data_IF_273560614786
#
_entry.id   IF_273560614786
#
_cell.length_a   1.000
_cell.length_b   1.000
_cell.length_c   1.000
_cell.angle_alpha   90.00
_cell.angle_beta   90.00
_cell.angle_gamma   90.00
#
_symmetry.space_group_name_H-M   'P 1'
#
loop_
_entity.id
_entity.type
_entity.pdbx_description
1 polymer ?
#
# COMPACT_ATOMS: atom_id res chain seq x y z
N UNK A 1 29.06 43.17 40.75
CA UNK A 1 29.63 42.54 39.96
C UNK A 1 28.70 40.46 40.68
N UNK A 2 28.41 39.88 39.84
CA UNK A 2 27.58 40.34 38.69
C UNK A 2 26.57 38.98 38.22
N UNK A 3 25.23 39.12 39.05
CA UNK A 3 24.20 37.96 38.79
C UNK A 3 23.72 37.93 37.50
N UNK A 4 23.90 38.90 36.59
CA UNK A 4 24.10 38.71 35.11
C UNK A 4 24.60 38.21 34.14
N UNK A 5 25.72 37.30 35.01
CA UNK A 5 26.78 36.90 33.90
C UNK A 5 26.46 35.39 33.72
N UNK A 6 25.34 34.74 34.60
CA UNK A 6 25.11 33.24 34.43
C UNK A 6 23.96 33.13 33.38
N UNK A 7 23.01 33.66 33.40
CA UNK A 7 21.68 33.72 32.65
C UNK A 7 22.25 33.79 31.21
N UNK A 8 23.06 34.36 30.94
CA UNK A 8 23.54 34.62 29.50
C UNK A 8 24.44 33.19 29.03
N UNK A 9 25.12 32.71 29.80
CA UNK A 9 25.84 31.39 29.45
C UNK A 9 25.10 30.74 28.86
N UNK A 10 23.78 30.22 30.03
CA UNK A 10 22.86 29.14 29.65
C UNK A 10 22.48 29.52 28.80
N UNK A 11 22.09 30.73 28.18
CA UNK A 11 21.27 30.92 26.89
C UNK A 11 22.11 30.41 25.75
N UNK A 12 23.28 30.37 25.50
CA UNK A 12 24.09 30.04 24.46
C UNK A 12 24.41 29.38 23.96
N UNK A 13 24.52 28.12 25.11
CA UNK A 13 24.66 26.63 24.82
C UNK A 13 23.19 25.59 25.02
N UNK A 14 21.99 26.29 24.94
CA UNK A 14 20.82 25.78 24.45
C UNK A 14 20.13 25.31 23.45
N UNK A 15 20.60 26.48 22.23
CA UNK A 15 20.46 26.70 20.77
C UNK A 15 21.04 26.18 20.28
N UNK A 16 22.51 25.92 20.63
CA UNK A 16 23.07 24.76 19.80
C UNK A 16 22.30 22.94 20.21
N UNK A 17 22.25 23.26 21.14
CA UNK A 17 21.78 21.50 21.61
C UNK A 17 20.26 21.29 21.09
N UNK A 18 19.66 22.14 20.70
CA UNK A 18 18.40 22.21 20.73
C UNK A 18 18.10 22.18 18.94
N UNK A 19 19.07 22.91 18.61
CA UNK A 19 18.68 22.67 16.35
C UNK A 19 19.83 21.43 16.36
N UNK A 20 20.83 20.49 17.39
CA UNK A 20 21.03 19.54 16.94
C UNK A 20 19.75 18.27 17.28
N UNK A 21 19.03 18.35 18.07
CA UNK A 21 18.18 17.79 18.65
C UNK A 21 16.86 17.73 17.70
N UNK A 22 16.44 18.98 16.82
CA UNK A 22 15.79 19.24 16.07
C UNK A 22 16.55 18.12 14.67
N UNK A 23 17.38 18.56 14.18
CA UNK A 23 18.35 17.94 13.10
C UNK A 23 17.95 16.22 13.45
N UNK A 24 18.46 15.56 14.61
CA UNK A 24 18.14 14.32 15.12
C UNK A 24 16.66 13.84 14.66
N UNK A 25 15.85 14.91 14.91
CA UNK A 25 13.97 13.92 15.16
C UNK A 25 14.17 14.51 13.39
N UNK A 26 14.41 15.31 12.72
CA UNK A 26 14.24 15.58 11.31
C UNK A 26 14.94 14.22 10.61
N UNK A 27 16.32 14.16 11.03
CA UNK A 27 17.11 13.05 10.51
C UNK A 27 16.30 11.49 10.67
N UNK A 28 15.39 11.48 11.67
CA UNK A 28 14.90 10.44 11.47
C UNK A 28 13.54 10.49 11.12
N UNK A 29 12.82 11.18 11.31
CA UNK A 29 11.60 11.45 10.01
C UNK A 29 11.97 11.11 8.80
N UNK A 30 12.89 11.74 8.07
CA UNK A 30 13.86 11.67 6.77
C UNK A 30 13.87 9.97 6.53
N UNK A 31 15.00 9.02 7.69
CA UNK A 31 14.89 7.97 7.74
C UNK A 31 13.70 6.98 7.46
N UNK A 32 13.09 7.79 8.46
CA UNK A 32 11.47 6.51 8.39
C UNK A 32 10.56 6.75 7.12
N UNK A 33 11.25 7.80 6.20
CA UNK A 33 10.57 8.56 5.32
C UNK A 33 11.14 8.21 4.24
N UNK A 34 12.49 7.77 4.10
CA UNK A 34 13.18 6.76 2.90
C UNK A 34 13.23 5.12 3.56
N UNK A 35 12.65 4.96 4.20
CA UNK A 35 12.47 3.64 4.56
C UNK A 35 11.16 2.71 4.13
N UNK A 36 10.22 4.25 3.76
CA UNK A 36 8.80 4.23 2.94
C UNK A 36 9.11 5.17 1.61
N UNK A 37 9.95 4.27 0.74
CA UNK A 37 9.53 4.58 -0.31
C UNK A 37 8.70 2.96 -0.45
N UNK A 38 7.95 3.51 -1.12
CA UNK A 38 6.66 2.70 -0.86
C UNK A 38 7.17 1.35 -2.49
N UNK A 39 7.50 0.17 -1.64
CA UNK A 39 7.68 -0.80 -2.12
C UNK A 39 6.75 -0.97 -3.25
N UNK A 40 6.83 -0.75 -4.81
CA UNK A 40 5.92 -0.51 -5.90
C UNK A 40 5.01 -1.76 -5.70
N UNK A 41 5.57 -2.87 -4.96
CA UNK A 41 4.97 -4.24 -4.51
C UNK A 41 4.69 -4.44 -2.95
N UNK A 42 3.63 -3.44 -2.41
CA UNK A 42 3.32 -3.68 -1.09
C UNK A 42 2.60 -4.93 -0.43
N UNK A 43 2.06 -5.62 -1.70
CA UNK A 43 1.37 -6.28 -1.29
C UNK A 43 0.68 -6.81 -0.16
N UNK A 44 0.44 -8.21 0.19
CA UNK A 44 -0.07 -8.32 1.40
C UNK A 44 0.58 -9.51 2.78
N UNK A 45 -0.10 -9.18 3.89
CA UNK A 45 1.12 -9.79 4.42
C UNK A 45 0.00 -11.60 4.81
N UNK A 46 -0.93 -11.60 4.26
CA UNK A 46 -1.89 -12.37 4.20
C UNK A 46 -2.98 -12.50 2.81
N UNK A 47 -3.69 -13.74 2.71
CA UNK A 47 -5.00 -13.89 1.42
C UNK A 47 -5.64 -12.93 1.82
N UNK A 48 -6.14 -13.11 3.03
CA UNK A 48 -7.70 -12.09 3.37
C UNK A 48 -7.06 -10.78 3.44
N UNK A 49 -5.90 -10.15 3.50
CA UNK A 49 -5.55 -8.81 3.84
C UNK A 49 -5.37 -8.33 2.39
N UNK A 50 -4.52 -9.62 1.54
CA UNK A 50 -5.32 -8.64 -0.07
C UNK A 50 -6.13 -8.30 -0.48
N UNK A 51 -7.06 -9.30 -0.23
CA UNK A 51 -8.46 -9.03 -0.40
C UNK A 51 -8.72 -7.89 0.12
N UNK A 52 -8.82 -7.33 0.88
CA UNK A 52 -9.70 -6.34 2.05
C UNK A 52 -8.48 -5.44 1.37
N UNK A 53 -7.55 -5.19 1.25
CA UNK A 53 -6.59 -4.29 0.31
C UNK A 53 -7.02 -3.45 -1.15
N UNK A 54 -7.18 -4.85 -2.07
CA UNK A 54 -7.97 -4.64 -3.09
C UNK A 54 -9.34 -3.71 -3.01
N UNK A 55 -10.46 -4.11 -1.68
CA UNK A 55 -11.65 -3.69 -1.59
C UNK A 55 -11.64 -2.62 -1.28
N UNK A 56 -10.17 -1.87 -0.41
CA UNK A 56 -10.17 -0.85 -0.01
C UNK A 56 -9.62 0.33 -0.65
N UNK A 57 -8.91 -0.14 -1.79
CA UNK A 57 -8.46 0.45 -3.00
C UNK A 57 -9.32 0.86 -3.81
N UNK A 58 -10.15 -0.27 -3.98
CA UNK A 58 -11.25 0.13 -4.83
C UNK A 58 -12.13 1.20 -4.99
N UNK A 59 -13.17 0.82 -3.35
CA UNK A 59 -13.50 1.62 -2.67
C UNK A 59 -13.50 3.49 -2.67
N UNK A 60 -11.62 3.32 -2.13
CA UNK A 60 -11.26 5.02 -1.86
C UNK A 60 -11.33 5.35 -3.43
N UNK A 61 -11.31 4.72 -4.30
CA UNK A 61 -10.63 5.10 -5.98
C UNK A 61 -9.30 5.69 -6.03
N UNK A 62 -8.47 4.65 -5.11
CA UNK A 62 -6.65 4.44 -5.09
C UNK A 62 -6.35 3.75 -5.92
N UNK A 63 -6.06 4.37 -6.74
CA UNK A 63 -5.03 3.65 -8.27
C UNK A 63 -4.14 3.36 -8.11
N UNK A 64 -2.68 4.17 -7.29
CA UNK A 64 -1.55 3.44 -6.94
C UNK A 64 -1.64 2.41 -5.53
N UNK A 65 -2.19 2.84 -5.14
CA UNK A 65 -2.37 1.55 -3.40
C UNK A 65 -3.01 0.17 -4.60
N UNK A 66 -4.08 0.70 -5.21
CA UNK A 66 -4.59 -0.57 -6.18
C UNK A 66 -3.93 -1.72 -6.73
N UNK A 67 -2.27 -0.68 -7.68
CA UNK A 67 -1.17 -1.33 -8.58
C UNK A 67 -0.62 -1.78 -7.42
N UNK A 68 -0.58 -1.59 -6.68
CA UNK A 68 0.77 -1.95 -5.43
C UNK A 68 0.19 -3.58 -5.22
N UNK A 69 -1.35 -3.67 -4.76
CA UNK A 69 -1.68 -5.49 -4.59
C UNK A 69 -1.00 -6.07 -5.96
N UNK A 70 -0.81 -6.07 -7.36
CA UNK A 70 -0.45 -6.31 -8.23
C UNK A 70 0.84 -6.83 -8.50
N UNK A 71 0.95 -7.82 -9.46
CA UNK A 71 2.50 -7.83 -9.71
C UNK A 71 2.93 -7.19 -10.38
N UNK A 72 4.75 -6.96 -10.36
CA UNK A 72 5.41 -6.02 -11.35
C UNK A 72 4.78 -5.76 -12.91
N UNK A 73 4.52 -6.91 -13.28
CA UNK A 73 3.73 -7.05 -14.56
C UNK A 73 2.34 -6.36 -14.77
N UNK A 74 1.66 -6.27 -13.83
CA UNK A 74 0.56 -4.94 -14.03
C UNK A 74 1.12 -3.65 -14.89
N UNK A 75 2.27 -2.71 -14.75
CA UNK A 75 2.55 -2.17 -14.97
C UNK A 75 2.16 -1.17 -14.52
N UNK A 76 2.31 0.24 -14.50
CA UNK A 76 1.82 1.61 -13.55
C UNK A 76 0.80 1.93 -13.95
N UNK A 77 0.01 2.01 -14.77
CA UNK A 77 -1.33 2.57 -14.75
C UNK A 77 -2.20 1.34 -14.65
N UNK A 78 -1.87 0.42 -14.29
CA UNK A 78 -2.55 -1.11 -14.40
C UNK A 78 -4.18 -0.48 -13.23
N UNK A 79 -3.74 -0.26 -12.02
CA UNK A 79 -4.93 0.03 -11.12
C UNK A 79 -5.58 0.96 -11.87
N UNK A 80 -5.79 2.36 -12.64
CA UNK A 80 -6.40 3.24 -12.96
C UNK A 80 -6.86 2.84 -14.04
N UNK A 81 -6.68 1.36 -14.99
CA UNK A 81 -6.94 0.99 -16.30
C UNK A 81 -8.37 -0.33 -15.09
N UNK A 82 -8.42 -0.84 -14.03
CA UNK A 82 -8.96 -1.35 -13.55
C UNK A 82 -9.91 -0.37 -12.52
N UNK A 83 -9.66 0.49 -12.45
CA UNK A 83 -10.68 1.05 -11.38
C UNK A 83 -11.81 2.32 -12.90
N UNK A 84 -11.26 2.38 -13.85
CA UNK A 84 -11.75 2.48 -14.56
C UNK A 84 -13.09 1.70 -14.98
N UNK A 85 -12.27 0.06 -15.72
CA UNK A 85 -12.84 -1.04 -15.96
C UNK A 85 -14.49 -1.19 -14.84
N UNK A 86 -13.90 -0.95 -13.24
CA UNK A 86 -14.84 -1.28 -12.43
C UNK A 86 -16.21 0.10 -12.20
N UNK A 87 -15.66 1.30 -13.24
CA UNK A 87 -16.75 2.53 -12.66
C UNK A 87 -17.88 2.00 -13.59
N UNK A 88 -19.18 3.34 -13.10
CA UNK A 88 -20.48 2.47 -13.16
C UNK A 88 -21.47 1.87 -12.19
N UNK A 89 -22.66 1.67 -12.39
CA UNK A 89 -23.47 1.11 -10.90
C UNK A 89 -23.13 -0.39 -11.04
N UNK A 90 -23.53 -0.45 -9.40
CA UNK A 90 -23.64 -1.55 -8.62
C UNK A 90 -22.37 -1.95 -7.91
N UNK A 91 -22.35 -2.91 -7.03
CA UNK A 91 -21.01 -3.01 -6.13
C UNK A 91 -20.33 -3.78 -6.78
N UNK A 92 -19.11 -3.60 -6.22
CA UNK A 92 -17.70 -5.10 -6.63
C UNK A 92 -17.59 -5.51 -5.25
N UNK A 93 -17.83 -6.55 -5.18
CA UNK A 93 -17.51 -7.97 -4.38
C UNK A 93 -15.86 -8.69 -4.83
N UNK A 94 -15.49 -8.09 -3.41
CA UNK A 94 -13.98 -9.19 -3.40
C UNK A 94 -14.07 -10.08 -2.55
N UNK A 95 -13.45 -11.43 -3.08
CA UNK A 95 -13.30 -12.26 -2.33
C UNK A 95 -12.06 -13.05 -2.42
N UNK A 96 -11.19 -13.55 -1.93
CA UNK A 96 -10.57 -14.64 -1.77
C UNK A 96 -11.13 -16.11 -1.30
N UNK A 97 -10.79 -16.94 -2.79
CA UNK A 97 -10.87 -18.17 -2.90
C UNK A 97 -9.67 -19.32 -3.45
N UNK A 98 -10.39 -20.56 -3.11
CA UNK A 98 -9.33 -21.50 -3.22
C UNK A 98 -9.78 -22.36 -3.72
N UNK A 99 -8.62 -22.74 -5.19
CA UNK A 99 -8.79 -24.01 -6.41
C UNK A 99 -8.03 -24.92 -6.63
N UNK A 100 -8.53 -26.21 -6.64
CA UNK A 100 -6.94 -26.96 -7.12
C UNK A 100 -5.69 -27.03 -7.83
N UNK A 101 -5.89 -25.48 -8.37
CA UNK A 101 -4.60 -24.63 -9.17
C UNK A 101 -3.90 -23.86 -7.93
N UNK A 102 -4.43 -22.91 -7.02
CA UNK A 102 -4.34 -22.48 -6.32
C UNK A 102 -4.76 -21.29 -5.68
N UNK A 103 -5.15 -20.24 -4.56
CA UNK A 103 -5.95 -19.75 -4.60
C UNK A 103 -6.22 -18.05 -5.41
N UNK A 104 -6.69 -17.68 -5.01
CA UNK A 104 -7.33 -16.78 -6.33
C UNK A 104 -8.08 -15.65 -5.70
N UNK A 105 -7.97 -14.43 -5.99
CA UNK A 105 -9.06 -13.22 -5.69
C UNK A 105 -10.20 -13.00 -6.67
N UNK A 106 -11.43 -13.27 -6.44
CA UNK A 106 -12.38 -13.04 -7.68
C UNK A 106 -13.31 -11.58 -7.01
N UNK A 107 -13.38 -10.97 -8.60
CA UNK A 107 -13.95 -9.39 -8.29
C UNK A 107 -15.21 -9.49 -9.17
N UNK A 108 -16.70 -9.22 -8.55
CA UNK A 108 -17.47 -8.77 -9.10
C UNK A 108 -18.45 -8.48 -9.10
N UNK A 109 -19.32 -7.90 -9.99
CA UNK A 109 -19.92 -6.89 -10.40
C UNK A 109 -21.38 -7.38 -10.80
N UNK A 110 -22.27 -7.88 -10.25
CA UNK A 110 -23.21 -8.45 -10.78
C UNK A 110 -23.45 -9.27 -11.72
N UNK A 111 -23.50 -9.14 -12.84
CA UNK A 111 -23.13 -11.23 -13.38
C UNK A 111 -21.89 -10.44 -13.85
N UNK A 112 -21.02 -10.00 -14.13
CA UNK A 112 -19.18 -9.80 -14.64
C UNK A 112 -18.68 -10.55 -13.32
N UNK A 113 -17.65 -11.10 -13.69
CA UNK A 113 -17.15 -12.01 -12.59
C UNK A 113 -15.37 -11.76 -13.67
N UNK A 114 -14.50 -11.01 -12.52
CA UNK A 114 -13.14 -11.37 -13.09
C UNK A 114 -12.56 -12.43 -12.30
N UNK A 115 -11.26 -13.05 -11.91
CA UNK A 115 -10.40 -13.40 -11.11
C UNK A 115 -9.31 -13.41 -11.43
N UNK A 116 -8.15 -13.49 -10.56
CA UNK A 116 -6.43 -13.03 -10.69
C UNK A 116 -5.89 -13.95 -9.77
N UNK A 117 -5.21 -15.03 -10.01
CA UNK A 117 -4.58 -15.21 -9.25
C UNK A 117 -3.53 -15.05 -8.24
N UNK A 118 -3.57 -15.84 -7.16
CA UNK A 118 -2.69 -15.05 -5.99
C UNK A 118 -1.60 -15.92 -6.01
N UNK A 119 -0.41 -15.16 -5.55
CA UNK A 119 0.71 -15.66 -5.39
C UNK A 119 1.66 -14.76 -4.81
N UNK A 120 3.07 -15.62 -3.83
CA UNK A 120 3.45 -15.06 -2.87
C UNK A 120 4.76 -14.35 -3.12
N UNK A 121 5.16 -13.09 -3.58
CA UNK A 121 6.22 -12.50 -4.04
C UNK A 121 7.50 -11.59 -2.79
N UNK A 122 8.37 -11.90 -2.39
CA UNK A 122 9.00 -11.59 -1.45
C UNK A 122 8.42 -11.76 0.07
N UNK A 123 7.64 -12.71 -0.21
CA UNK A 123 7.10 -13.15 1.32
C UNK A 123 5.58 -12.61 1.79
N UNK A 124 5.18 -11.59 0.72
CA UNK A 124 4.37 -11.10 0.44
C UNK A 124 3.47 -11.60 -0.63
N UNK A 125 1.70 -11.35 -0.36
CA UNK A 125 0.61 -11.86 -1.18
C UNK A 125 0.68 -10.76 -2.40
N UNK A 126 0.71 -10.94 -3.71
CA UNK A 126 -0.02 -10.33 -4.66
C UNK A 126 -0.88 -10.97 -5.38
N UNK A 127 -1.62 -10.15 -6.19
CA UNK A 127 -2.76 -10.66 -7.91
C UNK A 127 -2.31 -10.63 -8.72
N UNK A 128 -1.94 -11.52 -9.50
CA UNK A 128 -1.38 -11.83 -10.72
C UNK A 128 -2.03 -10.61 -11.68
N UNK A 129 -1.56 -9.80 -12.56
CA UNK A 129 -2.60 -8.82 -13.25
C UNK A 129 -3.05 -9.72 -14.66
N UNK A 130 -2.24 -10.37 -14.97
CA UNK A 130 -3.03 -11.34 -15.72
C UNK A 130 -4.52 -12.13 -14.80
N UNK A 131 -5.87 -11.69 -16.04
CA UNK A 131 -7.29 -12.40 -15.47
C UNK A 131 -6.88 -14.03 -15.22
N UNK A 132 -7.03 -14.87 -14.58
CA UNK A 132 -7.27 -16.44 -15.10
C UNK A 132 -8.98 -16.55 -15.40
N UNK A 133 -8.60 -18.10 -16.43
CA UNK A 133 -10.01 -18.75 -16.84
C UNK A 133 -10.72 -19.13 -16.21
N UNK A 134 -10.28 -19.59 -15.30
CA UNK A 134 -11.10 -20.27 -13.85
C UNK A 134 -11.26 -19.54 -12.93
N UNK A 135 -12.84 -19.87 -11.83
CA UNK A 135 -12.84 -19.54 -10.42
C UNK A 135 -14.22 -18.32 -10.65
N UNK A 136 -14.35 -17.96 -11.36
CA UNK A 136 -15.48 -17.45 -11.45
C UNK A 136 -16.86 -18.08 -11.61
N UNK A 137 -16.90 -18.96 -11.46
CA UNK A 137 -17.87 -19.82 -11.61
C UNK A 137 -19.36 -19.62 -10.61
N UNK A 138 -20.58 -19.13 -10.63
CA UNK A 138 -21.37 -18.77 -9.87
C UNK A 138 -21.89 -20.06 -9.31
#
# INVERSE_FOLDING_TARGET
MDAQNRTARIKKAAIPAAILLALAGWITVITVGIADEPDPHSGASSQEGLAKGIDSAIRNGNAEELTGYFSASAGDDYGTSLLDQLSGPGSVHISWEQADTGPFIALRKGRDCVAFEMQRVDGSWVADAVPRIQGCRA
#
